data_IF_706272946918
#
_entry.id   IF_706272946918
#
_cell.length_a   1.000
_cell.length_b   1.000
_cell.length_c   1.000
_cell.angle_alpha   90.00
_cell.angle_beta   90.00
_cell.angle_gamma   90.00
#
_symmetry.space_group_name_H-M   'P 1'
#
loop_
_entity.id
_entity.type
_entity.pdbx_description
1 polymer ?
#
# COMPACT_ATOMS: atom_id res chain seq x y z
N UNK A 1 -2.14 -13.35 14.68
CA UNK A 1 -1.95 -14.64 13.53
C UNK A 1 -0.34 -14.15 13.58
N UNK A 2 0.56 -15.55 13.66
CA UNK A 2 2.09 -15.22 13.43
C UNK A 2 2.23 -15.00 12.68
N UNK A 3 1.65 -16.00 10.90
CA UNK A 3 1.75 -15.86 9.69
C UNK A 3 1.03 -14.49 8.78
N UNK A 4 0.22 -13.81 9.65
CA UNK A 4 0.13 -12.53 9.15
C UNK A 4 1.85 -11.65 9.18
N UNK A 5 2.42 -11.76 10.21
CA UNK A 5 3.48 -11.06 10.09
C UNK A 5 4.69 -11.38 9.76
N UNK A 6 5.03 -12.47 9.13
CA UNK A 6 5.35 -13.03 8.25
C UNK A 6 5.25 -13.08 6.59
N UNK A 7 3.70 -12.98 6.30
CA UNK A 7 3.98 -12.39 4.72
C UNK A 7 4.01 -10.82 5.23
N UNK A 8 3.41 -10.00 5.77
CA UNK A 8 4.25 -8.65 6.14
C UNK A 8 5.83 -8.33 5.98
N UNK A 9 6.30 -9.30 6.59
CA UNK A 9 7.55 -9.02 6.50
C UNK A 9 8.03 -9.22 4.99
N UNK A 10 7.81 -10.58 4.49
CA UNK A 10 8.09 -10.95 3.27
C UNK A 10 7.47 -9.65 2.07
N UNK A 11 6.52 -8.96 2.13
CA UNK A 11 6.04 -8.14 1.46
C UNK A 11 6.28 -6.65 1.44
N UNK A 12 7.81 -6.59 2.64
CA UNK A 12 8.35 -5.46 3.26
C UNK A 12 9.89 -5.44 1.95
N UNK A 13 10.28 -4.32 2.17
CA UNK A 13 11.48 -3.94 1.30
C UNK A 13 12.65 -5.23 1.45
N UNK A 14 13.10 -6.40 1.17
CA UNK A 14 14.07 -7.42 1.30
C UNK A 14 15.08 -6.90 1.68
N UNK A 15 15.57 -7.52 3.20
CA UNK A 15 16.33 -7.60 3.88
C UNK A 15 17.49 -8.33 3.83
N UNK A 16 18.72 -8.59 4.52
CA UNK A 16 19.70 -9.43 5.14
C UNK A 16 19.40 -9.96 5.80
N UNK A 17 18.71 -9.75 7.04
CA UNK A 17 17.95 -9.81 8.16
C UNK A 17 16.73 -10.70 7.48
N UNK A 18 15.88 -10.50 6.99
CA UNK A 18 14.81 -11.66 6.46
C UNK A 18 15.45 -13.08 5.92
N UNK A 19 16.34 -12.56 5.05
CA UNK A 19 16.83 -13.77 3.94
C UNK A 19 17.40 -15.16 5.30
N UNK A 20 18.01 -14.14 6.22
CA UNK A 20 19.39 -14.55 7.26
C UNK A 20 18.23 -15.68 8.10
N UNK A 21 16.91 -15.34 8.22
CA UNK A 21 15.64 -16.06 9.45
C UNK A 21 14.68 -16.70 8.06
N UNK A 22 15.16 -16.92 7.24
CA UNK A 22 14.28 -17.64 6.33
C UNK A 22 13.60 -18.83 6.67
N UNK A 23 14.53 -20.02 7.70
CA UNK A 23 14.04 -21.02 7.95
C UNK A 23 13.21 -21.06 8.84
N UNK A 24 13.08 -20.00 10.23
CA UNK A 24 12.06 -19.54 11.55
C UNK A 24 10.52 -19.01 10.40
N UNK A 25 10.63 -18.47 9.07
CA UNK A 25 9.83 -17.76 8.14
C UNK A 25 9.09 -19.31 8.15
N UNK A 26 9.66 -20.13 7.68
CA UNK A 26 9.23 -21.58 7.03
C UNK A 26 8.64 -22.55 8.40
N UNK A 27 9.42 -22.39 9.47
CA UNK A 27 8.71 -22.86 10.67
C UNK A 27 6.87 -22.37 10.89
N UNK A 28 6.83 -20.89 10.80
CA UNK A 28 5.72 -20.52 11.13
C UNK A 28 4.47 -20.61 9.95
N UNK A 29 5.31 -20.56 8.50
CA UNK A 29 4.47 -21.21 7.70
C UNK A 29 3.87 -22.32 7.66
N UNK A 30 4.48 -23.32 8.28
CA UNK A 30 3.91 -24.89 8.65
C UNK A 30 3.40 -25.23 9.61
N UNK A 31 2.99 -24.45 10.78
CA UNK A 31 2.33 -24.44 12.23
C UNK A 31 1.02 -23.52 11.86
N UNK A 32 0.79 -22.64 10.38
CA UNK A 32 -0.03 -21.79 10.38
C UNK A 32 -1.15 -22.73 9.95
N UNK A 33 -2.74 -22.19 9.55
CA UNK A 33 -3.50 -22.56 9.44
C UNK A 33 -4.08 -23.23 7.86
N UNK A 34 -3.29 -22.60 7.18
CA UNK A 34 -3.27 -22.43 5.85
C UNK A 34 -3.08 -23.93 5.17
N UNK A 35 -3.64 -23.64 3.98
CA UNK A 35 -3.77 -25.05 3.23
C UNK A 35 -2.49 -25.91 2.99
N UNK A 36 -2.45 -27.50 2.56
CA UNK A 36 -0.92 -27.83 3.09
C UNK A 36 -0.34 -27.48 1.49
N UNK A 37 -1.29 -27.05 0.49
CA UNK A 37 -0.73 -26.49 -0.88
C UNK A 37 -0.26 -24.90 -1.22
N UNK A 38 -1.19 -24.41 -0.44
CA UNK A 38 -0.43 -22.72 0.00
C UNK A 38 0.80 -23.11 1.15
N UNK A 39 0.93 -23.54 2.08
CA UNK A 39 1.78 -23.89 3.11
C UNK A 39 3.44 -24.11 2.67
N UNK A 40 2.49 -25.30 1.47
CA UNK A 40 4.39 -25.71 0.30
C UNK A 40 4.35 -24.93 -0.63
N UNK A 41 3.78 -24.19 -1.43
CA UNK A 41 4.12 -22.20 -2.14
C UNK A 41 5.14 -21.57 -1.35
N UNK A 42 4.07 -21.26 -0.52
CA UNK A 42 5.04 -20.05 0.50
C UNK A 42 6.40 -20.61 1.14
N UNK A 43 6.88 -21.70 1.40
CA UNK A 43 7.94 -22.26 1.73
C UNK A 43 8.88 -22.25 0.60
N UNK A 44 8.46 -22.81 -0.64
CA UNK A 44 8.78 -22.65 -1.96
C UNK A 44 9.31 -21.03 -2.16
N UNK A 45 8.48 -20.44 -2.17
CA UNK A 45 8.97 -19.01 -1.94
C UNK A 45 9.93 -17.95 -1.02
N UNK A 46 9.66 -18.61 -0.07
CA UNK A 46 10.76 -18.15 1.11
C UNK A 46 12.33 -18.72 0.63
N UNK A 47 12.21 -20.35 0.35
CA UNK A 47 13.83 -20.85 -0.09
C UNK A 47 13.95 -19.95 -1.51
N UNK A 48 13.29 -19.62 -2.18
CA UNK A 48 13.64 -18.88 -3.44
C UNK A 48 14.21 -17.97 -3.04
N UNK A 49 13.69 -16.69 -2.26
CA UNK A 49 13.91 -15.53 -1.89
C UNK A 49 15.30 -15.34 -1.28
N UNK A 50 15.32 -16.27 -0.04
CA UNK A 50 16.34 -16.60 0.83
C UNK A 50 17.72 -17.31 -0.21
N UNK A 51 17.33 -17.80 -1.55
CA UNK A 51 18.33 -18.27 -2.30
C UNK A 51 18.92 -17.19 -3.52
N UNK A 52 18.50 -16.42 -3.45
CA UNK A 52 18.65 -14.90 -4.27
C UNK A 52 19.62 -13.91 -3.60
N UNK A 53 20.41 -13.45 -4.60
CA UNK A 53 21.02 -12.42 -4.12
C UNK A 53 20.90 -11.30 -3.69
N UNK A 54 20.92 -10.71 -2.58
CA UNK A 54 20.09 -9.09 -2.17
C UNK A 54 19.51 -8.36 -2.71
N UNK A 55 20.38 -7.81 -3.63
CA UNK A 55 20.57 -7.05 -4.68
C UNK A 55 19.88 -7.40 -5.59
N UNK A 56 19.68 -8.14 -6.15
CA UNK A 56 18.38 -9.20 -6.87
C UNK A 56 17.15 -9.06 -6.80
N UNK A 57 17.52 -9.46 -5.18
CA UNK A 57 15.88 -9.67 -4.56
C UNK A 57 15.28 -7.92 -4.33
N UNK A 58 16.03 -6.83 -3.98
CA UNK A 58 16.10 -5.90 -3.96
C UNK A 58 15.33 -4.84 -5.57
N UNK A 59 16.27 -4.78 -6.56
CA UNK A 59 16.22 -4.91 -7.63
C UNK A 59 14.81 -5.40 -8.37
N UNK A 60 14.23 -6.32 -8.27
CA UNK A 60 13.27 -7.27 -8.21
C UNK A 60 11.69 -6.40 -7.25
N UNK A 61 11.77 -6.49 -6.32
CA UNK A 61 10.78 -5.77 -5.41
C UNK A 61 10.69 -4.12 -5.87
N UNK A 62 12.23 -3.38 -6.48
CA UNK A 62 11.81 -2.03 -6.96
C UNK A 62 10.94 -2.25 -8.26
N UNK A 63 10.95 -3.04 -8.99
CA UNK A 63 10.52 -3.20 -10.39
C UNK A 63 9.15 -3.92 -10.35
N UNK A 64 8.89 -4.04 -9.39
CA UNK A 64 7.47 -4.72 -9.14
C UNK A 64 6.47 -3.60 -8.26
N UNK A 65 6.88 -3.19 -7.15
CA UNK A 65 6.09 -2.51 -6.11
C UNK A 65 6.46 -0.60 -6.40
N UNK A 66 7.88 -0.64 -6.64
CA UNK A 66 8.05 0.98 -6.67
C UNK A 66 7.70 1.85 -8.03
N UNK A 67 7.33 0.98 -9.36
CA UNK A 67 7.54 1.99 -10.64
C UNK A 67 5.94 2.56 -10.95
N UNK A 68 5.04 1.11 -10.45
CA UNK A 68 3.45 1.49 -11.29
C UNK A 68 2.33 1.76 -10.17
N UNK A 69 1.52 1.83 -10.63
CA UNK A 69 0.13 1.96 -9.06
C UNK A 69 -0.74 0.76 -8.87
N UNK A 70 -0.23 0.12 -10.28
CA UNK A 70 -1.36 -1.45 -10.66
C UNK A 70 -0.55 -2.04 -9.40
N UNK A 71 0.56 -2.48 -9.05
CA UNK A 71 0.67 -3.65 -7.85
C UNK A 71 1.26 -2.75 -6.22
N UNK A 72 0.62 -1.20 -6.64
CA UNK A 72 0.96 -0.37 -5.21
C UNK A 72 0.44 -0.99 -4.09
N UNK A 73 1.72 -0.99 -2.91
CA UNK A 73 1.39 -1.94 -1.68
C UNK A 73 0.31 -1.11 -0.65
N UNK A 74 -0.12 0.07 -1.43
CA UNK A 74 -1.22 0.64 -0.62
C UNK A 74 -2.80 0.71 -0.93
N UNK A 75 -3.13 0.24 0.19
CA UNK A 75 -4.63 -0.25 -0.09
C UNK A 75 -5.40 0.73 -0.32
N UNK A 76 -5.98 2.03 -0.35
CA UNK A 76 -6.60 2.68 -0.75
C UNK A 76 -6.37 2.98 -1.97
N UNK A 77 -4.92 3.42 -3.00
CA UNK A 77 -4.79 3.64 -4.16
C UNK A 77 -5.59 2.88 -5.11
N UNK A 78 -6.13 1.31 -4.53
CA UNK A 78 -7.21 0.54 -5.70
C UNK A 78 -8.39 0.69 -5.10
N UNK A 79 -8.86 1.65 -4.27
CA UNK A 79 -10.14 1.73 -4.22
C UNK A 79 -10.77 3.16 -4.96
N UNK A 80 -9.86 4.33 -4.00
CA UNK A 80 -9.62 5.51 -3.94
C UNK A 80 -9.36 6.50 -4.80
N UNK A 81 -7.98 6.01 -5.53
CA UNK A 81 -6.91 6.78 -6.24
C UNK A 81 -6.71 7.43 -5.52
N UNK A 82 -6.79 9.36 -6.36
CA UNK A 82 -6.39 10.31 -5.69
C UNK A 82 -7.74 10.89 -4.83
N UNK A 83 -8.79 9.96 -4.59
CA UNK A 83 -9.88 11.08 -4.53
C UNK A 83 -9.70 11.52 -2.61
N UNK A 84 -11.18 12.64 -2.35
CA UNK A 84 -10.92 12.89 -0.71
C UNK A 84 -11.22 11.81 0.00
N UNK A 85 -11.77 11.11 -0.62
CA UNK A 85 -12.44 10.01 0.47
C UNK A 85 -10.90 9.39 0.78
N UNK A 86 -9.84 8.97 0.40
CA UNK A 86 -8.91 8.06 0.56
C UNK A 86 -8.24 9.32 1.72
N UNK A 87 -8.43 10.55 2.06
CA UNK A 87 -8.17 10.85 3.25
C UNK A 87 -8.58 11.02 4.52
N UNK A 88 -9.98 10.53 4.35
CA UNK A 88 -10.95 10.26 5.62
C UNK A 88 -10.91 8.87 5.60
N UNK A 89 -11.03 7.51 4.83
CA UNK A 89 -10.21 6.28 5.25
C UNK A 89 -9.06 6.48 5.91
N UNK A 90 -7.75 7.02 5.35
CA UNK A 90 -6.76 6.90 6.19
C UNK A 90 -7.20 7.41 8.17
N UNK A 91 -7.55 8.33 7.86
CA UNK A 91 -8.46 9.53 9.55
C UNK A 91 -8.48 7.99 10.44
N UNK A 92 -9.52 7.13 9.62
CA UNK A 92 -10.37 6.27 10.40
C UNK A 92 -9.57 4.98 10.19
N UNK A 93 -8.61 4.83 9.83
CA UNK A 93 -7.99 3.48 9.89
C UNK A 93 -6.94 3.63 11.16
N UNK A 94 -6.27 4.91 11.08
CA UNK A 94 -5.23 5.26 11.71
C UNK A 94 -6.11 5.52 13.33
N UNK A 95 -7.26 6.20 13.53
CA UNK A 95 -8.04 5.82 14.53
C UNK A 95 -8.74 4.02 15.46
N UNK A 96 -8.42 3.75 14.43
CA UNK A 96 -8.68 2.38 14.55
C UNK A 96 -7.27 1.78 15.24
N UNK A 97 -6.34 2.10 14.74
CA UNK A 97 -4.99 1.48 15.00
C UNK A 97 -4.82 2.24 16.36
N UNK A 98 -4.79 3.40 16.61
CA UNK A 98 -4.76 3.99 18.15
C UNK A 98 -5.76 3.18 19.12
N UNK A 99 -6.90 2.93 18.90
CA UNK A 99 -8.08 2.21 19.53
C UNK A 99 -7.50 1.24 20.09
N UNK A 100 -6.69 0.26 19.14
CA UNK A 100 -6.28 -0.53 19.79
C UNK A 100 -4.40 -0.79 20.60
N UNK A 101 -4.59 0.65 20.59
CA UNK A 101 -3.18 0.70 21.25
C UNK A 101 -1.86 0.39 20.46
N UNK A 102 -1.91 0.44 18.70
CA UNK A 102 -1.30 -0.39 17.85
C UNK A 102 -0.35 1.22 17.34
N UNK A 103 0.98 1.73 17.46
CA UNK A 103 1.59 2.62 17.24
C UNK A 103 2.47 2.64 16.11
N UNK A 104 1.41 3.51 15.02
CA UNK A 104 2.03 3.34 13.25
C UNK A 104 3.46 4.23 13.53
N UNK A 105 4.07 5.00 14.07
CA UNK A 105 4.85 6.06 13.91
C UNK A 105 5.92 5.27 13.29
N UNK A 106 6.56 4.41 12.17
CA UNK A 106 7.02 3.78 11.12
C UNK A 106 6.84 4.65 10.15
N UNK A 107 6.27 5.76 9.94
CA UNK A 107 6.99 6.65 8.93
C UNK A 107 6.24 6.58 7.93
N UNK A 108 5.78 5.21 7.86
CA UNK A 108 4.73 4.60 6.34
C UNK A 108 3.10 5.17 6.60
N UNK A 109 3.02 5.01 5.56
CA UNK A 109 1.14 4.89 5.38
C UNK A 109 0.48 4.54 6.03
N UNK A 110 -0.58 4.76 6.45
CA UNK A 110 -1.40 4.10 7.24
C UNK A 110 -2.09 1.97 6.95
N UNK A 111 -2.52 2.81 5.48
CA UNK A 111 -2.69 1.80 4.54
C UNK A 111 -1.88 0.92 3.18
N UNK A 112 -0.70 0.92 4.22
CA UNK A 112 0.53 0.38 3.39
C UNK A 112 0.56 -1.24 4.09
N UNK A 113 -0.35 -1.98 2.87
CA UNK A 113 0.06 -3.54 3.32
C UNK A 113 0.77 -4.22 4.54
N UNK A 114 2.30 -4.34 4.54
CA UNK A 114 2.91 -4.60 5.62
C UNK A 114 2.61 -4.11 6.98
N UNK A 115 2.60 -2.89 6.88
CA UNK A 115 1.66 -2.27 8.48
C UNK A 115 0.70 -2.29 9.07
N UNK A 116 -0.18 -2.69 7.99
CA UNK A 116 -1.91 -3.28 8.37
C UNK A 116 -1.90 -4.71 8.64
N UNK A 117 -0.80 -5.60 8.02
CA UNK A 117 -0.80 -6.89 8.24
C UNK A 117 -0.40 -7.17 9.47
N UNK A 118 1.08 -6.27 10.18
CA UNK A 118 2.00 -6.31 11.15
C UNK A 118 0.39 -5.94 12.15
N UNK A 119 -0.38 -5.22 12.05
CA UNK A 119 -1.10 -4.29 13.10
C UNK A 119 -2.17 -5.52 13.05
N UNK A 120 -2.46 -6.47 11.89
CA UNK A 120 -3.22 -7.58 12.34
C UNK A 120 -2.71 -8.58 13.18
N UNK A 121 -1.43 -8.85 13.06
CA UNK A 121 -0.57 -9.77 13.30
C UNK A 121 -0.95 -9.90 14.83
N UNK A 122 -1.41 -8.76 15.71
CA UNK A 122 -1.38 -8.78 17.15
C UNK A 122 -2.59 -8.51 17.41
N UNK A 123 -3.84 -8.71 16.48
CA UNK A 123 -5.46 -8.75 17.19
C UNK A 123 -5.86 -10.30 16.91
N UNK A 124 -6.96 -10.23 17.78
CA UNK A 124 -7.38 -11.82 17.53
C UNK A 124 -7.62 -12.05 16.20
N UNK A 125 -7.74 -13.66 16.07
CA UNK A 125 -8.07 -14.66 14.61
C UNK A 125 -9.36 -14.15 14.33
N UNK A 126 -10.16 -13.68 14.79
CA UNK A 126 -11.59 -13.28 14.33
C UNK A 126 -11.52 -11.65 13.63
N UNK A 127 -10.92 -10.64 14.52
CA UNK A 127 -10.62 -9.57 14.19
C UNK A 127 -9.99 -9.68 12.61
N UNK A 128 -8.94 -10.18 13.14
CA UNK A 128 -8.13 -10.34 11.90
C UNK A 128 -8.24 -10.63 10.51
N UNK A 129 -9.27 -12.27 10.42
CA UNK A 129 -9.98 -12.54 9.32
C UNK A 129 -11.15 -11.71 8.79
N UNK A 130 -11.60 -10.53 9.50
CA UNK A 130 -13.27 -10.08 8.92
C UNK A 130 -12.31 -9.11 8.28
N UNK A 131 -11.58 -8.47 9.00
CA UNK A 131 -10.69 -7.40 8.36
C UNK A 131 -9.98 -7.49 7.13
N UNK A 132 -8.96 -8.92 6.74
CA UNK A 132 -8.56 -9.61 5.82
C UNK A 132 -9.78 -9.60 4.53
N UNK A 133 -10.95 -9.97 5.32
CA UNK A 133 -12.28 -10.02 3.94
C UNK A 133 -12.58 -8.95 3.56
N UNK A 134 -12.64 -7.71 4.05
CA UNK A 134 -13.21 -6.32 3.75
C UNK A 134 -11.99 -5.79 2.76
N UNK A 135 -10.60 -6.19 2.93
CA UNK A 135 -9.67 -6.28 1.89
C UNK A 135 -9.32 -7.39 0.60
N UNK A 136 -10.36 -8.26 1.12
CA UNK A 136 -9.74 -9.54 -0.20
C UNK A 136 -10.09 -9.38 -1.43
N UNK A 137 -11.05 -8.25 -1.95
CA UNK A 137 -11.30 -7.94 -3.44
C UNK A 137 -9.70 -7.19 -3.40
N UNK A 138 -9.02 -6.27 -3.13
CA UNK A 138 -8.03 -5.34 -3.63
C UNK A 138 -6.53 -6.54 -3.37
N UNK A 139 -6.60 -7.61 -2.16
CA UNK A 139 -5.68 -8.76 -2.34
C UNK A 139 -5.65 -9.81 -3.51
N UNK A 140 -7.02 -9.92 -4.33
CA UNK A 140 -7.41 -10.78 -5.15
C UNK A 140 -6.92 -9.62 -6.45
N UNK A 141 -7.11 -8.59 -6.43
CA UNK A 141 -6.87 -7.49 -7.37
C UNK A 141 -5.36 -8.10 -7.66
N UNK A 142 -4.09 -8.08 -6.65
CA UNK A 142 -3.01 -7.91 -6.80
C UNK A 142 -2.71 -8.93 -6.84
N UNK A 143 -3.30 -10.09 -6.40
CA UNK A 143 -2.89 -11.72 -6.99
C UNK A 143 -2.85 -11.90 -8.41
N UNK A 144 -4.07 -11.60 -9.03
CA UNK A 144 -4.11 -11.95 -10.12
C UNK A 144 -3.21 -10.96 -11.26
N UNK A 145 -2.96 -9.75 -11.38
CA UNK A 145 -2.02 -8.75 -11.31
C UNK A 145 -0.11 -9.37 -11.80
N UNK A 146 0.12 -9.92 -10.29
CA UNK A 146 1.42 -10.90 -10.38
C UNK A 146 1.00 -12.23 -11.03
N UNK A 147 -0.25 -13.07 -11.09
CA UNK A 147 -0.54 -13.91 -12.15
C UNK A 147 -0.08 -14.06 -13.59
N UNK A 148 -0.57 -12.47 -14.21
CA UNK A 148 -0.82 -12.49 -15.55
C UNK A 148 1.17 -11.97 -15.31
N UNK A 149 2.20 -11.36 -14.62
CA UNK A 149 3.24 -11.56 -15.17
C UNK A 149 3.99 -12.61 -14.37
N UNK A 150 3.40 -13.93 -13.95
CA UNK A 150 4.16 -14.73 -13.72
C UNK A 150 5.10 -14.77 -12.62
N UNK A 151 4.83 -13.69 -11.90
CA UNK A 151 5.46 -13.65 -10.31
C UNK A 151 4.84 -14.28 -9.16
N UNK A 152 5.76 -14.62 -8.63
CA UNK A 152 5.91 -16.00 -7.14
C UNK A 152 5.10 -15.16 -6.07
N UNK A 153 5.58 -13.24 -6.06
CA UNK A 153 5.03 -12.71 -5.18
C UNK A 153 3.57 -12.89 -5.01
N UNK A 154 2.75 -13.65 -6.16
CA UNK A 154 1.31 -13.54 -5.95
C UNK A 154 0.88 -14.80 -4.67
N UNK A 155 1.65 -15.45 -3.88
CA UNK A 155 0.85 -16.34 -3.27
C UNK A 155 1.00 -15.95 -1.77
N UNK A 156 2.07 -14.75 -1.85
CA UNK A 156 1.53 -14.05 -0.95
C UNK A 156 -0.26 -13.20 -0.52
N UNK A 157 -0.31 -12.44 -1.34
CA UNK A 157 -2.10 -12.25 -1.74
C UNK A 157 -2.68 -13.54 -1.64
N UNK A 158 -2.60 -15.06 -2.34
CA UNK A 158 -3.24 -15.57 -2.18
C UNK A 158 -3.42 -16.36 -0.84
N UNK A 159 -2.53 -16.61 -0.32
CA UNK A 159 -2.46 -16.98 1.09
C UNK A 159 -3.52 -15.83 2.33
N UNK A 160 -3.66 -14.39 1.87
CA UNK A 160 -4.15 -13.62 2.70
C UNK A 160 -5.65 -13.90 2.01
N UNK A 161 -5.76 -13.81 1.20
CA UNK A 161 -7.24 -13.99 0.87
C UNK A 161 -7.91 -15.45 1.49
N UNK A 162 -7.17 -16.56 1.18
CA UNK A 162 -7.39 -18.07 1.93
C UNK A 162 -7.63 -18.04 3.55
N UNK A 163 -6.66 -16.85 4.22
CA UNK A 163 -6.72 -17.19 5.77
C UNK A 163 -8.01 -15.85 5.91
N UNK A 164 -8.26 -15.00 5.16
CA UNK A 164 -9.85 -14.26 5.40
C UNK A 164 -11.40 -15.15 5.33
N UNK A 165 -11.23 -16.30 4.46
CA UNK A 165 -11.99 -16.60 4.38
C UNK A 165 -13.30 -16.19 3.71
N UNK A 166 -12.75 -15.24 2.75
CA UNK A 166 -13.70 -14.72 2.20
C UNK A 166 -13.97 -15.41 0.57
N UNK A 167 -15.57 -15.06 0.13
CA UNK A 167 -15.30 -15.40 -1.27
C UNK A 167 -15.25 -14.55 -2.25
N UNK A 168 -14.32 -14.26 -3.04
CA UNK A 168 -14.18 -13.69 -4.00
C UNK A 168 -14.80 -13.99 -5.39
N UNK A 169 -15.52 -13.33 -6.30
CA UNK A 169 -15.48 -13.51 -7.69
C UNK A 169 -14.15 -13.22 -8.64
N UNK A 170 -12.97 -14.24 -8.46
CA UNK A 170 -12.00 -14.18 -8.71
C UNK A 170 -12.12 -14.05 -10.52
N UNK A 171 -12.56 -15.19 -11.13
CA UNK A 171 -12.55 -15.12 -12.33
C UNK A 171 -13.02 -13.66 -13.30
N UNK A 172 -14.05 -13.06 -12.47
CA UNK A 172 -14.59 -11.85 -12.79
C UNK A 172 -13.73 -10.44 -12.76
N UNK A 173 -12.31 -10.50 -11.31
CA UNK A 173 -11.64 -9.89 -11.25
C UNK A 173 -10.42 -10.05 -12.42
N UNK A 174 -10.19 -11.17 -12.55
CA UNK A 174 -9.31 -11.72 -13.59
C UNK A 174 -9.56 -11.14 -15.03
N UNK A 175 -10.74 -11.17 -15.64
CA UNK A 175 -11.33 -10.31 -16.87
C UNK A 175 -10.96 -9.32 -16.50
N UNK A 176 -11.20 -8.89 -15.24
CA UNK A 176 -10.57 -6.88 -15.30
C UNK A 176 -9.46 -6.94 -15.70
N UNK A 177 -8.57 -7.31 -14.65
CA UNK A 177 -7.40 -7.00 -14.83
C UNK A 177 -6.66 -7.42 -15.95
N UNK A 178 -6.82 -8.59 -16.74
CA UNK A 178 -6.42 -8.29 -18.37
C UNK A 178 -6.92 -7.90 -19.16
N UNK A 179 -7.63 -6.69 -18.80
CA UNK A 179 -7.81 -5.67 -19.80
C UNK A 179 -7.36 -4.22 -19.64
N UNK A 180 -7.00 -4.14 -18.17
CA UNK A 180 -6.09 -2.89 -17.96
C UNK A 180 -4.97 -2.50 -18.72
N UNK A 181 -4.19 -2.01 -19.11
CA UNK A 181 -3.22 -1.23 -20.00
C UNK A 181 -1.53 -1.84 -18.95
N UNK A 182 -0.72 -2.16 -19.04
CA UNK A 182 0.21 -1.74 -18.53
C UNK A 182 0.69 0.00 -17.91
N UNK A 183 1.30 -0.71 -16.84
CA UNK A 183 1.41 0.84 -16.45
C UNK A 183 3.12 1.32 -15.60
N UNK A 184 4.00 0.00 -16.02
CA UNK A 184 5.10 0.00 -15.65
C UNK A 184 6.20 0.06 -16.17
N UNK A 185 5.79 0.49 -17.69
CA UNK A 185 6.84 0.44 -18.90
C UNK A 185 7.13 2.16 -18.88
N UNK A 186 8.38 2.30 -19.66
CA UNK A 186 8.71 3.64 -19.84
C UNK A 186 7.70 4.35 -20.35
N UNK A 187 7.40 4.34 -21.37
CA UNK A 187 6.18 5.16 -21.71
C UNK A 187 5.10 5.43 -20.74
N UNK A 188 4.51 4.67 -20.15
CA UNK A 188 3.68 5.16 -19.38
C UNK A 188 4.10 5.38 -17.93
N UNK A 189 5.51 5.25 -17.71
CA UNK A 189 5.55 6.02 -16.65
C UNK A 189 5.82 7.88 -17.57
N UNK A 190 6.26 7.94 -18.86
CA UNK A 190 6.93 9.09 -18.89
C UNK A 190 5.52 10.10 -19.17
N UNK A 191 4.59 9.84 -19.94
CA UNK A 191 3.02 9.83 -20.00
C UNK A 191 2.25 10.48 -18.63
N UNK A 192 2.80 9.78 -17.89
CA UNK A 192 2.27 9.45 -16.08
C UNK A 192 2.60 11.24 -15.83
N UNK A 193 3.85 11.52 -15.88
CA UNK A 193 4.91 12.53 -15.54
C UNK A 193 4.73 13.91 -16.23
N UNK A 194 4.25 13.79 -17.95
CA UNK A 194 3.73 14.61 -18.66
C UNK A 194 2.10 14.83 -18.18
N UNK A 195 1.26 14.36 -17.92
CA UNK A 195 -0.22 14.55 -17.57
C UNK A 195 -0.12 16.03 -16.23
N UNK A 196 0.90 15.31 -15.36
CA UNK A 196 1.25 16.35 -14.12
C UNK A 196 1.86 17.73 -14.46
N UNK A 197 1.15 18.02 -15.05
CA UNK A 197 1.04 19.84 -15.40
C UNK A 197 0.22 20.23 -13.96
N UNK A 198 0.84 20.98 -12.96
CA UNK A 198 0.66 21.83 -11.90
C UNK A 198 -0.11 23.46 -12.36
N UNK A 199 -1.28 23.18 -12.77
CA UNK A 199 -1.61 24.85 -13.00
C UNK A 199 -1.66 25.45 -12.14
N UNK A 200 -0.84 26.42 -11.67
CA UNK A 200 -0.98 27.63 -10.39
C UNK A 200 -2.35 28.48 -11.23
N UNK A 201 -2.60 28.97 -12.18
CA UNK A 201 -3.23 29.32 -12.65
C UNK A 201 -5.01 29.12 -12.43
N UNK A 202 -5.54 28.12 -11.89
CA UNK A 202 -6.70 27.71 -11.86
C UNK A 202 -7.70 28.69 -10.95
N UNK A 203 -8.13 29.41 -11.11
CA UNK A 203 -9.12 30.07 -9.70
C UNK A 203 -9.41 29.37 -8.86
N UNK A 204 -9.56 29.97 -7.59
CA UNK A 204 -9.68 28.81 -6.28
C UNK A 204 -11.33 29.42 -6.18
N UNK A 205 -12.08 28.63 -6.53
CA UNK A 205 -13.08 28.42 -6.42
C UNK A 205 -13.80 28.12 -5.10
N UNK A 206 -13.85 29.24 -4.39
CA UNK A 206 -13.91 28.98 -2.74
C UNK A 206 -15.54 28.58 -2.53
N UNK A 207 -15.76 27.18 -2.88
CA UNK A 207 -16.27 26.36 -2.25
C UNK A 207 -16.45 26.13 -0.71
N UNK A 208 -16.30 26.91 0.29
CA UNK A 208 -16.01 26.82 1.52
C UNK A 208 -17.48 27.97 2.18
N UNK A 209 -18.70 27.25 2.13
CA UNK A 209 -19.15 28.02 3.05
C UNK A 209 -19.38 27.47 4.17
N UNK A 210 -18.06 27.88 5.10
CA UNK A 210 -18.60 28.53 6.62
C UNK A 210 -19.04 29.49 6.77
N UNK A 211 -20.06 28.83 7.37
CA UNK A 211 -20.93 29.79 8.65
C UNK A 211 -19.95 30.43 9.64
N UNK A 212 -19.58 31.90 9.24
CA UNK A 212 -19.43 32.49 10.30
C UNK A 212 -19.99 33.86 10.56
N UNK A 213 -20.90 34.22 11.39
CA UNK A 213 -21.90 35.04 11.99
C UNK A 213 -20.73 35.56 13.14
N UNK A 214 -20.65 36.57 12.99
CA UNK A 214 -19.61 37.29 14.12
C UNK A 214 -18.40 38.49 13.16
N UNK A 215 -18.84 39.59 13.29
CA UNK A 215 -18.34 40.74 12.19
C UNK A 215 -17.26 40.65 13.38
N UNK A 216 -16.20 41.06 12.78
CA UNK A 216 -15.15 42.55 12.85
C UNK A 216 -14.73 43.31 11.80
N UNK A 217 -14.70 44.76 12.06
CA UNK A 217 -14.80 45.80 10.71
C UNK A 217 -13.71 45.66 10.36
N UNK A 218 -13.83 46.22 9.05
CA UNK A 218 -12.45 46.58 8.29
C UNK A 218 -11.69 47.82 8.42
N UNK A 219 -10.35 47.41 8.39
CA UNK A 219 -9.33 49.30 7.84
C UNK A 219 -8.44 48.57 7.37
N UNK A 220 -7.87 49.05 5.46
CA UNK A 220 -7.42 48.89 5.14
C UNK A 220 -6.78 49.76 4.82
N UNK A 221 -5.51 50.31 3.86
CA UNK A 221 -4.11 50.36 3.97
C UNK A 221 -3.24 50.84 4.01
N UNK A 222 -1.65 50.50 3.90
CA UNK A 222 -0.46 51.49 3.76
C UNK A 222 0.43 50.67 3.28
N UNK A 223 0.89 50.74 2.18
CA UNK A 223 1.75 49.96 1.27
C UNK A 223 2.93 50.65 1.74
N UNK A 224 4.22 50.19 1.71
CA UNK A 224 5.19 50.95 1.54
C UNK A 224 6.54 50.00 1.17
N UNK A 225 6.83 50.50 -0.40
CA UNK A 225 7.72 49.48 -1.02
C UNK A 225 9.39 49.59 -0.30
N UNK A 226 9.87 48.13 -0.24
CA UNK A 226 10.78 47.50 -0.06
C UNK A 226 12.06 47.58 -1.34
N UNK A 227 12.97 48.49 -0.66
CA UNK A 227 14.03 48.90 -0.84
C UNK A 227 15.00 47.93 -1.07
N UNK A 228 15.40 47.20 -1.56
CA UNK A 228 16.85 46.52 -2.08
C UNK A 228 18.25 47.27 -2.20
N UNK A 229 19.26 46.92 -1.48
CA UNK A 229 20.70 47.74 -1.49
C UNK A 229 21.43 46.43 -1.69
N UNK A 230 21.76 46.83 -3.01
CA UNK A 230 22.69 45.59 -3.37
C UNK A 230 24.66 45.65 -2.67
N UNK A 231 24.71 44.42 -2.70
CA UNK A 231 26.03 44.42 -2.08
C UNK A 231 27.29 45.09 -2.68
N UNK A 232 28.65 44.96 -2.18
CA UNK A 232 29.47 45.08 -2.61
C UNK A 232 30.25 45.92 -2.67
N UNK A 233 31.59 46.86 -1.61
CA UNK A 233 32.91 46.50 -1.45
C UNK A 233 33.71 46.66 -0.31
#
# INVERSE_FOLDING_TARGET
MLVLKVISRLLDYPSKELLDHSHELCEVVNESRLSADHKTQLVAFITTLAGTDLYDAQERYDLLFERGRSLSLLLFEHVHGESRDRGQAMVNLMSEYEGHGFDAQSGQLPDYIPLYLEFLSEQDAAYAREWLADVSHILTVLSERLLDRQCDYRILFESLVELSGATVEREKIAEAVRKEPPDDTMEAIDKAWEDKEIRFDDPIESGCESSRSGGFAANTPLEAPVVWQQGGR
#
